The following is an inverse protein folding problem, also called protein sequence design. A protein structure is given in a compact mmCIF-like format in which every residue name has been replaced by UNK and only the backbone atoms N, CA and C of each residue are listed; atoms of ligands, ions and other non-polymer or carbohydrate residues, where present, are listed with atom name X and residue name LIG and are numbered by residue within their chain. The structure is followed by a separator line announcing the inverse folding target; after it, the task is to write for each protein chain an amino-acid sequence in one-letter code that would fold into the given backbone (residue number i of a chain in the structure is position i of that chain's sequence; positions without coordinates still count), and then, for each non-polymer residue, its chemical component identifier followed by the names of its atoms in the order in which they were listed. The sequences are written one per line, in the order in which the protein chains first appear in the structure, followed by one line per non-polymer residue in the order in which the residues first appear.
data_IF_880408344208
#
_entry.id   IF_880408344208
#
_cell.length_a   1.000
_cell.length_b   1.000
_cell.length_c   1.000
_cell.angle_alpha   90.00
_cell.angle_beta   90.00
_cell.angle_gamma   90.00
#
_symmetry.space_group_name_H-M   'P 1'
#
loop_
_entity.id
_entity.type
_entity.pdbx_description
1 polymer ?
#
# COMPACT_ATOMS: atom_id res chain seq x y z
N UNK A 1 -40.28 -60.26 -3.88
CA UNK A 1 -40.11 -59.40 -4.75
C UNK A 1 -39.89 -57.98 -3.44
N UNK A 2 -38.61 -58.16 -3.92
CA UNK A 2 -37.56 -57.97 -2.25
C UNK A 2 -36.06 -57.19 -2.57
N UNK A 3 -36.04 -57.10 -3.74
CA UNK A 3 -34.51 -56.50 -4.07
C UNK A 3 -34.51 -55.43 -5.27
N UNK A 4 -35.35 -54.43 -5.10
CA UNK A 4 -35.18 -53.46 -5.80
C UNK A 4 -35.39 -51.98 -5.08
N UNK A 5 -35.35 -52.07 -3.87
CA UNK A 5 -35.20 -50.87 -2.88
C UNK A 5 -33.48 -50.00 -2.72
N UNK A 6 -32.53 -51.11 -2.61
CA UNK A 6 -31.69 -50.62 -2.09
C UNK A 6 -30.31 -50.12 -3.36
N UNK A 7 -31.07 -50.01 -4.59
CA UNK A 7 -30.54 -49.00 -5.76
C UNK A 7 -30.59 -47.78 -5.89
N UNK A 8 -31.48 -46.89 -5.42
CA UNK A 8 -31.90 -45.68 -5.49
C UNK A 8 -30.80 -44.87 -4.12
N UNK A 9 -30.71 -45.40 -3.32
CA UNK A 9 -30.24 -44.72 -1.91
C UNK A 9 -28.84 -44.73 -2.59
N UNK A 10 -27.98 -45.60 -3.33
CA UNK A 10 -26.60 -46.01 -3.31
C UNK A 10 -26.23 -44.54 -4.56
N UNK A 11 -27.24 -43.94 -4.97
CA UNK A 11 -27.29 -43.03 -6.46
C UNK A 11 -27.19 -41.67 -6.23
N UNK A 12 -27.68 -41.85 -5.22
CA UNK A 12 -28.16 -40.46 -4.26
C UNK A 12 -27.25 -39.40 -3.68
N UNK A 13 -26.25 -40.59 -3.57
CA UNK A 13 -24.54 -40.43 -2.64
C UNK A 13 -23.45 -40.49 -3.50
N UNK A 14 -23.74 -39.51 -4.98
CA UNK A 14 -22.76 -38.99 -5.92
C UNK A 14 -22.80 -38.04 -5.51
N UNK A 15 -21.74 -37.84 -4.38
CA UNK A 15 -21.22 -36.59 -4.00
C UNK A 15 -21.13 -35.47 -5.05
N UNK A 16 -22.10 -34.48 -4.26
CA UNK A 16 -21.61 -33.16 -4.57
C UNK A 16 -20.40 -33.22 -3.81
N UNK A 17 -19.14 -33.20 -5.06
CA UNK A 17 -17.74 -32.95 -4.78
C UNK A 17 -18.23 -31.26 -5.18
N UNK A 18 -18.62 -30.57 -3.88
CA UNK A 18 -18.41 -29.03 -3.97
C UNK A 18 -17.22 -28.59 -4.67
N UNK A 19 -17.20 -28.35 -5.85
CA UNK A 19 -15.90 -27.68 -6.73
C UNK A 19 -15.71 -26.36 -5.76
N UNK A 20 -15.09 -26.59 -4.81
CA UNK A 20 -14.16 -25.44 -4.26
C UNK A 20 -13.82 -24.49 -5.24
N UNK A 21 -14.58 -23.67 -5.94
CA UNK A 21 -13.69 -22.48 -7.11
C UNK A 21 -12.44 -22.24 -6.29
N UNK A 22 -11.03 -22.18 -6.63
CA UNK A 22 -9.80 -21.89 -5.81
C UNK A 22 -9.95 -20.17 -6.19
N UNK A 23 -9.87 -19.30 -5.49
CA UNK A 23 -9.82 -18.14 -5.60
C UNK A 23 -8.58 -18.07 -5.08
N UNK A 24 -7.59 -16.37 -5.80
CA UNK A 24 -6.04 -16.33 -5.50
C UNK A 24 -6.24 -14.67 -5.48
N UNK A 25 -5.19 -14.33 -4.24
CA UNK A 25 -4.77 -13.03 -3.86
C UNK A 25 -3.53 -12.75 -4.05
N UNK A 26 -2.78 -12.07 -4.83
CA UNK A 26 -1.45 -12.17 -5.05
C UNK A 26 -0.99 -10.94 -4.99
N UNK A 27 -0.21 -10.42 -4.02
CA UNK A 27 0.69 -9.44 -3.35
C UNK A 27 2.22 -8.78 -4.60
N UNK A 28 2.33 -8.13 -4.84
CA UNK A 28 3.12 -7.51 -5.73
C UNK A 28 4.00 -6.25 -5.57
N UNK A 29 5.17 -5.99 -4.91
CA UNK A 29 5.71 -4.64 -4.51
C UNK A 29 6.17 -3.96 -5.68
N UNK A 30 6.05 -2.93 -6.14
CA UNK A 30 6.83 -2.01 -6.99
C UNK A 30 8.43 -2.33 -6.49
N UNK A 31 8.86 -2.15 -6.02
CA UNK A 31 10.34 -2.49 -5.56
C UNK A 31 10.68 -3.17 -4.08
N UNK A 32 11.40 -4.02 -3.82
CA UNK A 32 11.62 -5.00 -2.97
C UNK A 32 13.02 -4.19 -2.31
N UNK A 33 13.33 -3.40 -2.62
CA UNK A 33 14.59 -2.51 -1.64
C UNK A 33 14.78 -1.37 -2.24
N UNK A 34 14.06 -0.45 -0.62
CA UNK A 34 14.49 0.95 -0.74
C UNK A 34 14.68 1.59 0.28
N UNK A 35 14.56 2.60 0.64
CA UNK A 35 15.14 3.52 1.66
C UNK A 35 14.34 4.06 2.73
N UNK A 36 14.61 4.22 3.91
CA UNK A 36 14.03 5.27 4.59
C UNK A 36 13.49 6.11 4.28
N UNK A 37 12.03 6.47 4.44
CA UNK A 37 11.75 8.00 3.94
C UNK A 37 10.90 7.21 2.06
N UNK A 38 11.17 6.41 1.27
CA UNK A 38 10.63 5.93 -0.03
C UNK A 38 9.12 5.49 0.55
N UNK A 39 8.38 5.49 -1.02
CA UNK A 39 7.03 5.30 -1.12
C UNK A 39 7.16 4.06 -1.64
N UNK A 40 6.71 2.49 -1.20
CA UNK A 40 6.46 1.43 -1.22
C UNK A 40 4.77 1.34 -2.14
N UNK A 41 5.03 0.74 -3.16
CA UNK A 41 3.20 0.87 -4.05
C UNK A 41 3.51 -0.77 -4.20
N UNK A 42 2.34 -1.44 -3.40
CA UNK A 42 1.61 -2.83 -3.12
C UNK A 42 0.66 -2.97 -4.08
N UNK A 43 0.56 -3.30 -5.65
CA UNK A 43 -0.30 -3.92 -6.28
C UNK A 43 -0.71 -5.19 -5.65
N UNK A 44 -2.11 -5.35 -5.44
CA UNK A 44 -3.26 -6.90 -5.36
C UNK A 44 -4.05 -7.39 -5.91
N UNK A 45 -3.51 -8.24 -6.48
CA UNK A 45 -4.31 -9.14 -7.73
C UNK A 45 -5.48 -10.00 -7.33
N UNK A 46 -6.57 -9.98 -7.45
CA UNK A 46 -7.30 -11.16 -7.53
C UNK A 46 -7.94 -11.80 -8.55
N UNK A 47 -7.97 -13.38 -8.67
CA UNK A 47 -8.49 -14.37 -9.42
C UNK A 47 -9.82 -15.22 -8.90
N UNK A 48 -10.83 -15.02 -9.49
CA UNK A 48 -11.69 -16.20 -9.11
C UNK A 48 -12.54 -15.50 -7.88
N UNK A 49 -12.95 -13.96 -7.32
CA UNK A 49 -13.58 -13.43 -6.09
C UNK A 49 -14.31 -12.53 -7.16
N UNK A 50 -15.73 -12.58 -6.63
CA UNK A 50 -16.47 -10.89 -6.51
C UNK A 50 -16.55 -9.84 -5.76
N UNK A 51 -15.92 -10.73 -4.13
CA UNK A 51 -15.76 -10.16 -3.12
C UNK A 51 -14.69 -10.58 -2.70
N UNK A 52 -14.05 -9.42 -1.38
CA UNK A 52 -13.13 -9.79 -0.32
C UNK A 52 -13.08 -8.76 0.24
N UNK A 53 -13.23 -8.72 1.73
CA UNK A 53 -12.93 -8.13 3.13
C UNK A 53 -11.55 -8.84 3.87
N UNK A 54 -10.87 -7.98 3.61
CA UNK A 54 -9.67 -8.53 4.25
C UNK A 54 -8.70 -7.19 4.89
N UNK A 55 -7.77 -7.40 5.74
CA UNK A 55 -6.66 -6.77 7.03
C UNK A 55 -5.33 -7.25 5.97
N UNK A 56 -4.85 -6.11 6.33
CA UNK A 56 -3.36 -6.05 5.83
C UNK A 56 -2.25 -6.38 7.15
N UNK A 57 -1.59 -7.17 6.88
CA UNK A 57 -1.06 -7.59 7.96
C UNK A 57 0.87 -7.26 7.61
N UNK A 58 1.31 -6.38 8.11
CA UNK A 58 2.89 -6.12 7.83
C UNK A 58 3.25 -5.61 9.45
N UNK A 59 4.77 -5.15 9.42
CA UNK A 59 5.84 -5.02 10.71
C UNK A 59 5.31 -2.79 11.05
N UNK A 60 4.39 -2.45 11.43
CA UNK A 60 4.34 -0.95 11.81
C UNK A 60 5.91 -0.53 12.32
N UNK A 61 6.85 -1.27 12.32
CA UNK A 61 8.08 -0.16 12.97
C UNK A 61 8.76 -0.13 11.84
N UNK A 62 8.62 -0.88 10.60
CA UNK A 62 9.41 -0.74 9.77
C UNK A 62 8.62 0.14 8.92
N UNK A 63 7.38 -0.02 8.56
CA UNK A 63 6.24 0.09 7.39
C UNK A 63 5.14 1.25 8.45
N UNK A 64 4.71 2.40 7.55
CA UNK A 64 3.72 2.96 8.19
C UNK A 64 2.73 3.15 6.48
N UNK A 65 1.52 2.38 6.85
CA UNK A 65 0.50 2.64 5.81
C UNK A 65 0.40 3.84 5.33
N UNK A 66 -0.23 4.31 4.30
CA UNK A 66 -0.82 5.71 3.90
C UNK A 66 -2.25 5.75 3.39
N UNK A 67 -2.39 4.37 2.62
CA UNK A 67 -4.03 4.10 1.94
C UNK A 67 -3.72 3.52 0.79
N UNK A 68 -4.99 3.03 0.84
CA UNK A 68 -5.70 1.97 -0.03
C UNK A 68 -6.35 2.65 -1.32
N UNK A 69 -5.85 2.36 -2.66
CA UNK A 69 -6.38 2.52 -4.13
C UNK A 69 -7.41 2.10 -4.58
N UNK A 70 -8.71 1.88 -4.87
CA UNK A 70 -9.18 0.70 -5.82
C UNK A 70 -9.06 1.05 -7.67
N UNK A 71 -8.71 -0.26 -7.98
CA UNK A 71 -8.25 0.15 -9.19
C UNK A 71 -10.15 0.41 -9.76
N UNK A 72 -9.70 0.71 -11.34
CA UNK A 72 -11.65 1.40 -11.94
C UNK A 72 -12.78 -0.27 -11.49
N UNK A 73 -12.14 -1.21 -11.42
CA UNK A 73 -13.04 -2.16 -11.39
C UNK A 73 -13.47 -2.59 -9.75
N UNK A 74 -13.39 -1.82 -9.10
CA UNK A 74 -13.30 -2.40 -7.66
C UNK A 74 -13.71 -0.96 -7.00
N UNK A 75 -14.31 -1.37 -6.02
CA UNK A 75 -14.98 -0.18 -4.61
C UNK A 75 -14.26 -0.13 -3.49
N UNK A 76 -13.34 0.35 -2.90
CA UNK A 76 -13.42 0.62 -1.34
C UNK A 76 -13.85 0.96 -0.56
N UNK A 77 -14.58 0.33 0.89
CA UNK A 77 -15.28 1.09 1.61
C UNK A 77 -14.37 1.91 2.71
N UNK A 78 -12.97 1.81 2.88
CA UNK A 78 -12.31 2.41 3.62
C UNK A 78 -10.95 2.64 2.95
N UNK A 79 -10.57 3.75 2.88
CA UNK A 79 -8.82 3.76 1.98
C UNK A 79 -7.86 4.01 2.86
N UNK A 80 -8.38 4.33 4.14
CA UNK A 80 -7.23 4.61 5.45
C UNK A 80 -7.37 3.61 6.51
N UNK A 81 -7.69 2.67 6.36
CA UNK A 81 -7.73 1.73 7.73
C UNK A 81 -7.39 0.45 6.97
N UNK A 82 -6.07 -0.25 7.81
CA UNK A 82 -5.75 -1.40 6.87
C UNK A 82 -5.96 -2.53 7.14
N UNK A 83 -7.02 -2.33 8.61
CA UNK A 83 -7.82 -4.13 9.55
C UNK A 83 -8.87 -3.97 8.39
N UNK A 84 -9.41 -2.99 7.39
CA UNK A 84 -10.71 -2.83 6.92
C UNK A 84 -10.90 -2.91 5.33
N UNK A 85 -9.96 -3.03 5.09
CA UNK A 85 -10.17 -3.27 3.24
C UNK A 85 -11.40 -4.19 2.63
N UNK A 86 -12.70 -3.33 2.68
CA UNK A 86 -13.71 -4.33 1.79
C UNK A 86 -14.02 -3.85 0.30
N UNK A 87 -13.27 -4.69 -0.83
CA UNK A 87 -13.66 -4.56 -1.97
C UNK A 87 -14.54 -5.67 -3.15
N UNK A 88 -15.52 -4.86 -3.50
CA UNK A 88 -16.60 -5.78 -3.88
C UNK A 88 -17.32 -5.31 -5.57
N UNK A 89 -16.97 -5.88 -6.24
CA UNK A 89 -17.57 -5.75 -7.48
C UNK A 89 -18.71 -6.95 -7.80
N UNK A 90 -19.11 -6.60 -9.24
CA UNK A 90 -20.38 -7.16 -9.68
C UNK A 90 -20.45 -9.16 -9.97
N UNK A 91 -18.97 -9.15 -10.66
CA UNK A 91 -18.55 -10.13 -11.43
C UNK A 91 -17.02 -10.58 -10.59
N UNK A 92 -16.72 -11.77 -11.02
CA UNK A 92 -15.40 -12.10 -11.07
C UNK A 92 -14.23 -11.21 -11.22
N UNK A 93 -13.60 -11.60 -10.87
CA UNK A 93 -11.82 -11.09 -11.37
C UNK A 93 -11.46 -11.66 -11.76
N UNK A 94 -10.61 -11.63 -12.86
CA UNK A 94 -10.02 -12.79 -13.89
C UNK A 94 -8.82 -12.49 -13.77
N UNK A 95 -7.72 -12.91 -12.84
CA UNK A 95 -6.39 -12.31 -12.95
C UNK A 95 -6.22 -10.79 -12.81
N UNK A 96 -7.11 -10.03 -11.83
CA UNK A 96 -7.65 -8.47 -12.23
C UNK A 96 -6.70 -7.84 -11.30
N UNK A 97 -5.61 -6.74 -11.22
CA UNK A 97 -5.79 -5.80 -10.35
C UNK A 97 -6.62 -5.31 -9.81
N UNK A 98 -7.06 -5.36 -8.21
CA UNK A 98 -8.31 -4.74 -7.35
C UNK A 98 -7.86 -3.76 -6.53
N UNK A 99 -6.55 -3.45 -6.22
CA UNK A 99 -6.74 -2.51 -5.50
C UNK A 99 -4.43 -2.22 -5.24
N UNK A 100 -4.18 -0.90 -4.74
CA UNK A 100 -2.45 -0.82 -4.84
C UNK A 100 -3.14 -0.24 -3.10
N UNK A 101 -1.96 -0.52 -2.43
CA UNK A 101 -1.68 -0.45 -1.22
C UNK A 101 -0.41 0.68 -1.10
N UNK A 102 -0.44 1.16 -0.36
CA UNK A 102 0.80 2.81 -0.22
C UNK A 102 1.35 2.60 0.98
N UNK A 103 2.34 2.61 1.05
CA UNK A 103 3.24 2.54 2.51
C UNK A 103 4.81 2.94 2.43
N UNK A 104 4.90 4.18 3.41
CA UNK A 104 6.32 4.80 3.77
C UNK A 104 6.79 3.96 4.48
N UNK A 105 8.22 3.29 3.99
CA UNK A 105 9.35 3.27 4.85
C UNK A 105 9.74 3.82 6.08
N UNK A 106 9.63 3.54 7.27
CA UNK A 106 10.33 4.70 8.41
C UNK A 106 11.26 4.21 9.42
N UNK A 107 11.78 2.78 9.27
CA UNK A 107 12.72 1.73 9.65
C UNK A 107 13.76 1.18 8.65
N UNK A 108 14.63 0.94 8.95
CA UNK A 108 15.38 -0.12 8.33
C UNK A 108 14.90 -1.37 8.94
N UNK A 109 15.31 -2.41 8.28
CA UNK A 109 14.52 -4.15 8.16
C UNK A 109 14.03 -4.59 7.26
N UNK A 110 13.87 -5.59 7.13
CA UNK A 110 13.22 -6.53 6.09
C UNK A 110 11.83 -6.99 7.09
N UNK A 111 10.84 -7.03 5.75
CA UNK A 111 9.40 -7.49 6.17
C UNK A 111 8.57 -7.93 5.19
N UNK A 112 7.51 -8.69 5.67
CA UNK A 112 6.71 -9.37 4.77
C UNK A 112 5.37 -8.10 5.04
N UNK A 113 5.05 -8.41 3.61
CA UNK A 113 3.20 -7.70 3.41
C UNK A 113 2.52 -8.61 3.38
N UNK A 114 1.03 -8.99 4.29
CA UNK A 114 0.55 -10.37 3.74
C UNK A 114 -0.80 -9.88 3.62
N UNK A 115 -2.25 -10.23 3.09
CA UNK A 115 -3.34 -9.90 3.63
C UNK A 115 -4.08 -11.09 3.79
N UNK A 116 -5.09 -10.92 5.45
CA UNK A 116 -5.81 -11.32 6.00
C UNK A 116 -6.92 -11.82 5.53
N UNK A 117 -7.39 -12.43 4.58
CA UNK A 117 -8.80 -12.43 4.09
C UNK A 117 -10.12 -12.63 5.51
N UNK A 118 -11.02 -11.76 5.60
CA UNK A 118 -12.04 -11.92 6.96
C UNK A 118 -13.39 -12.99 6.10
N UNK A 119 -13.75 -12.57 4.72
CA UNK A 119 -14.62 -12.82 4.39
C UNK A 119 -14.31 -12.90 2.49
N UNK A 120 -14.85 -13.86 1.87
CA UNK A 120 -14.48 -13.78 0.49
C UNK A 120 -16.14 -14.28 -0.33
N UNK A 121 -16.04 -14.07 -1.26
CA UNK A 121 -17.42 -14.26 -2.06
C UNK A 121 -16.89 -14.12 -4.03
N UNK A 122 -17.55 -15.24 -4.75
CA UNK A 122 -17.50 -15.42 -5.94
C UNK A 122 -18.82 -14.81 -6.26
N UNK A 123 -18.92 -14.81 -7.66
CA UNK A 123 -20.05 -14.37 -8.83
C UNK A 123 -21.45 -14.91 -8.23
N UNK A 124 -21.24 -15.98 -8.03
CA UNK A 124 -22.41 -16.43 -7.36
C UNK A 124 -23.13 -16.10 -5.78
N UNK A 125 -22.27 -15.30 -5.70
CA UNK A 125 -21.78 -15.36 -3.87
C UNK A 125 -22.02 -16.24 -2.98
N UNK A 126 -21.31 -17.15 -3.19
CA UNK A 126 -20.93 -18.32 -2.32
C UNK A 126 -19.61 -18.08 -2.04
N UNK A 127 -19.35 -18.36 -0.16
CA UNK A 127 -18.52 -18.34 0.28
C UNK A 127 -17.03 -19.26 -0.79
N UNK A 128 -15.79 -18.45 -0.25
CA UNK A 128 -14.53 -19.33 -1.13
C UNK A 128 -13.66 -19.15 -0.31
N UNK A 129 -12.51 -20.02 -0.34
CA UNK A 129 -11.39 -20.25 0.30
C UNK A 129 -10.43 -19.29 -0.72
N UNK A 130 -9.27 -18.73 0.26
CA UNK A 130 -8.48 -17.69 -0.96
C UNK A 130 -7.06 -18.27 -0.32
N UNK A 131 -6.52 -18.46 -1.65
CA UNK A 131 -4.99 -18.85 -1.61
C UNK A 131 -4.09 -17.13 -1.40
N UNK A 132 -3.22 -17.02 -0.69
CA UNK A 132 -2.70 -15.58 -0.31
C UNK A 132 -1.19 -15.91 -0.55
N UNK A 133 -0.58 -14.87 -1.40
CA UNK A 133 0.47 -14.54 -1.44
C UNK A 133 1.24 -13.49 -0.74
N UNK A 134 2.60 -13.35 -0.20
CA UNK A 134 2.66 -11.94 0.92
C UNK A 134 3.91 -11.47 -0.80
N UNK A 135 4.20 -10.06 -0.62
CA UNK A 135 5.06 -9.55 -0.71
C UNK A 135 6.05 -9.35 0.09
N UNK A 136 7.71 -9.21 -0.04
CA UNK A 136 8.82 -8.70 0.92
C UNK A 136 9.54 -7.74 0.16
N UNK A 137 9.88 -6.57 1.53
CA UNK A 137 10.22 -5.26 1.33
C UNK A 137 11.78 -5.20 2.22
N UNK A 138 12.75 -5.20 1.70
CA UNK A 138 13.92 -4.60 2.53
C UNK A 138 14.26 -3.26 2.75
N UNK A 139 14.06 -2.50 3.69
CA UNK A 139 14.84 -1.09 3.88
C UNK A 139 16.05 -1.08 4.24
N UNK A 140 16.88 -0.22 3.75
CA UNK A 140 18.33 -0.54 4.08
C UNK A 140 18.29 0.71 4.94
N UNK A 141 19.83 0.26 6.08
CA UNK A 141 19.72 1.52 6.80
C UNK A 141 20.00 2.63 6.25
N UNK A 142 20.16 3.94 6.80
CA UNK A 142 20.45 5.47 6.61
C UNK A 142 22.17 4.99 7.14
N UNK A 143 22.70 5.05 5.67
CA UNK A 143 24.59 5.43 6.11
C UNK A 143 24.05 7.04 6.86
N UNK A 144 24.13 7.42 7.24
CA UNK A 144 24.16 9.06 7.72
C UNK A 144 24.32 9.07 9.08
N UNK A 145 25.34 8.81 9.91
CA UNK A 145 25.80 9.42 11.03
C UNK A 145 27.20 9.19 12.09
N UNK A 146 28.20 9.55 10.41
CA UNK A 146 29.50 9.78 11.17
C UNK A 146 30.23 10.71 10.80
N UNK A 147 30.01 12.21 11.37
CA UNK A 147 30.67 13.15 11.52
C UNK A 147 31.09 13.79 12.59
N UNK A 148 32.21 14.46 12.82
CA UNK A 148 33.60 14.48 12.45
C UNK A 148 34.76 14.06 12.88
N UNK A 149 36.18 13.51 11.90
CA UNK A 149 37.37 13.52 12.24
C UNK A 149 38.05 14.52 11.07
N UNK A 150 38.82 15.83 12.18
CA UNK A 150 39.47 16.55 11.47
C UNK A 150 40.74 15.81 10.94
N UNK A 151 41.41 16.52 9.76
CA UNK A 151 42.75 16.32 9.21
C UNK A 151 43.18 17.54 8.88
N UNK A 152 43.36 18.50 9.01
CA UNK A 152 44.41 19.50 8.88
C UNK A 152 45.72 18.90 8.08
N UNK A 153 46.23 19.05 6.95
CA UNK A 153 47.65 18.98 6.37
C UNK A 153 47.80 20.14 5.46
N UNK A 154 48.53 20.96 5.57
CA UNK A 154 48.64 21.94 4.84
C UNK A 154 49.64 21.69 3.50
N UNK A 155 50.15 22.37 2.33
CA UNK A 155 51.04 22.56 1.61
C UNK A 155 50.40 24.46 1.41
N UNK A 156 52.14 24.97 0.90
CA UNK A 156 52.24 26.13 0.61
C UNK A 156 52.90 25.90 -0.72
N UNK A 157 52.32 26.99 -1.70
CA UNK A 157 53.41 27.42 -2.37
C UNK A 157 52.82 29.00 -3.13
N UNK A 158 53.71 30.02 -2.82
CA UNK A 158 53.72 31.19 -3.35
C UNK A 158 53.55 31.42 -4.71
N UNK A 159 53.34 32.40 -5.22
CA UNK A 159 54.15 33.93 -5.92
C UNK A 159 53.15 34.35 -6.67
N UNK A 160 53.30 35.71 -6.44
CA UNK A 160 53.33 36.92 -7.01
C UNK A 160 52.40 37.50 -8.27
N UNK A 161 51.36 38.92 -7.72
CA UNK A 161 51.57 39.81 -8.22
C UNK A 161 50.43 39.77 -9.87
N UNK A 162 49.64 40.99 -9.70
CA UNK A 162 49.78 42.27 -9.60
C UNK A 162 48.13 43.13 -9.57
N UNK A 163 48.09 44.22 -8.44
CA UNK A 163 46.77 44.85 -8.35
C UNK A 163 47.13 46.19 -8.92
N UNK A 164 46.16 46.68 -9.39
CA UNK A 164 45.26 46.98 -8.91
C UNK A 164 43.87 47.45 -9.89
N UNK A 165 42.87 47.47 -9.57
CA UNK A 165 41.81 48.85 -9.93
C UNK A 165 40.68 48.83 -8.93
N UNK A 166 41.11 50.28 -8.10
CA UNK A 166 39.48 50.13 -7.33
C UNK A 166 38.57 51.26 -7.50
N UNK A 167 37.68 52.17 -6.88
CA UNK A 167 36.38 51.10 -6.37
C UNK A 167 35.06 52.02 -7.03
N UNK A 168 33.81 50.87 -6.46
CA UNK A 168 32.49 51.94 -6.48
C UNK A 168 31.53 51.17 -5.41
N UNK A 169 31.19 51.26 -4.64
CA UNK A 169 30.37 51.61 -3.64
C UNK A 169 28.89 50.30 -3.98
N UNK A 170 28.58 50.33 -2.43
CA UNK A 170 27.16 49.73 -2.49
C UNK A 170 26.42 48.68 -1.47
N UNK A 171 26.09 48.92 -0.70
CA UNK A 171 25.82 48.29 0.96
C UNK A 171 24.64 47.91 0.47
N UNK A 172 24.02 46.58 1.07
CA UNK A 172 22.50 46.33 1.20
C UNK A 172 21.94 44.81 1.23
N UNK A 173 22.13 43.79 2.06
CA UNK A 173 21.11 42.89 2.38
C UNK A 173 19.58 43.57 2.19
N UNK A 174 19.04 42.46 1.23
CA UNK A 174 17.51 42.23 1.51
C UNK A 174 16.95 41.00 1.33
N UNK A 175 16.77 39.84 1.75
CA UNK A 175 15.67 38.84 2.14
C UNK A 175 14.65 38.40 0.97
N UNK A 176 14.42 36.83 0.42
CA UNK A 176 13.87 36.68 -0.66
C UNK A 176 13.22 35.35 -0.82
N UNK A 177 12.76 34.71 0.39
CA UNK A 177 12.18 33.52 0.69
C UNK A 177 10.47 33.78 0.29
N UNK A 178 10.07 33.72 -1.19
CA UNK A 178 8.61 33.51 -1.05
C UNK A 178 7.91 32.54 -0.20
N UNK A 179 7.14 33.27 0.54
CA UNK A 179 5.92 32.64 1.42
C UNK A 179 4.82 31.83 0.56
N UNK A 180 4.62 30.58 0.36
CA UNK A 180 3.48 29.76 0.18
C UNK A 180 2.50 29.64 1.07
N UNK A 181 1.37 30.37 0.41
CA UNK A 181 0.37 30.69 1.43
C UNK A 181 -0.55 29.44 1.23
N UNK A 182 -1.22 28.86 2.79
CA UNK A 182 -1.68 27.75 2.93
C UNK A 182 -3.08 28.87 3.04
N UNK A 183 -4.44 28.31 1.98
CA UNK A 183 -5.21 28.53 1.80
C UNK A 183 -5.89 27.21 2.24
N UNK A 184 -6.82 27.51 3.80
CA UNK A 184 -7.64 26.64 4.45
C UNK A 184 -8.94 26.87 4.08
N UNK A 185 -9.75 26.15 3.52
CA UNK A 185 -11.38 26.30 3.08
C UNK A 185 -11.86 24.90 4.02
N UNK A 186 -12.53 25.50 5.13
CA UNK A 186 -13.77 24.88 5.62
C UNK A 186 -15.02 25.14 5.44
N UNK A 187 -15.62 23.75 4.87
CA UNK A 187 -16.63 23.69 4.71
C UNK A 187 -17.27 22.88 5.96
N UNK A 188 -18.14 24.09 6.47
CA UNK A 188 -19.24 23.60 7.39
C UNK A 188 -19.85 22.77 6.86
N UNK A 189 -20.85 21.11 6.51
CA UNK A 189 -22.27 20.80 7.12
C UNK A 189 -22.85 20.97 8.28
N UNK A 190 -23.84 21.32 8.19
CA UNK A 190 -25.08 21.55 8.89
C UNK A 190 -26.41 20.26 8.89
N UNK A 191 -26.27 19.35 9.64
CA UNK A 191 -27.92 18.80 9.58
C UNK A 191 -29.22 19.38 8.56
N UNK A 192 -29.33 18.47 8.57
CA UNK A 192 -31.00 18.15 8.51
C UNK A 192 -31.62 16.79 8.86
N UNK A 193 -32.29 16.77 9.95
CA UNK A 193 -32.65 15.49 10.83
C UNK A 193 -34.22 15.74 10.15
N UNK A 194 -34.52 14.80 9.74
CA UNK A 194 -36.03 14.85 9.09
C UNK A 194 -36.70 13.10 9.65
N UNK A 195 -37.41 13.92 11.00
CA UNK A 195 -37.88 13.29 11.85
C UNK A 195 -39.55 12.63 10.61
N UNK A 196 -40.08 11.69 10.63
CA UNK A 196 -41.60 11.20 10.47
C UNK A 196 -41.40 10.50 11.25
N UNK A 197 -42.88 10.47 11.29
CA UNK A 197 -43.80 10.09 12.39
C UNK A 197 -44.28 8.85 11.81
#
# INVERSE_FOLDING_TARGET
MKKAISFVVAMALAAAMCVVSAADVTLSADATDVKVGDTVTVTVTADGLASIDFAVDYDDAVLEFVKATADSSATIADTSNPDKILIVSGADYADATICTLEFTAIAAGETDINVVVNDSTNAAAESVDVTTSAATVTVAADETSSAPESSVESSVEESSTEEPSNPSTGDSSVVGFAALALAAAAATVVVAKKSVK
#
